data_IF_611131049105
#
_entry.id   IF_611131049105
#
_cell.length_a   1.000
_cell.length_b   1.000
_cell.length_c   1.000
_cell.angle_alpha   90.00
_cell.angle_beta   90.00
_cell.angle_gamma   90.00
#
_symmetry.space_group_name_H-M   'P 1'
#
loop_
_entity.id
_entity.type
_entity.pdbx_description
1 polymer ?
#
# COMPACT_ATOMS: atom_id res chain seq x y z
N UNK A 1 -13.46 -14.13 -11.12
CA UNK A 1 -14.30 -13.91 -9.91
C UNK A 1 -14.79 -13.05 -9.61
N UNK A 2 -14.40 -11.61 -10.17
CA UNK A 2 -14.57 -10.30 -9.29
C UNK A 2 -15.58 -9.56 -10.29
N UNK A 3 -15.32 -9.72 -11.81
CA UNK A 3 -16.57 -9.71 -13.11
C UNK A 3 -17.73 -10.46 -12.46
N UNK A 4 -17.80 -11.41 -12.25
CA UNK A 4 -19.04 -12.45 -11.93
C UNK A 4 -19.67 -11.73 -10.64
N UNK A 5 -18.63 -11.66 -9.47
CA UNK A 5 -19.73 -11.16 -8.23
C UNK A 5 -20.27 -9.42 -8.60
N UNK A 6 -19.49 -8.74 -9.19
CA UNK A 6 -19.89 -7.62 -9.71
C UNK A 6 -21.42 -7.98 -10.65
N UNK A 7 -21.71 -8.29 -11.61
CA UNK A 7 -22.59 -9.10 -12.53
C UNK A 7 -23.99 -9.30 -11.98
N UNK A 8 -23.55 -9.94 -10.35
CA UNK A 8 -24.20 -10.54 -9.23
C UNK A 8 -25.19 -9.29 -8.34
N UNK A 9 -24.38 -8.29 -8.55
CA UNK A 9 -24.57 -7.07 -7.43
C UNK A 9 -23.74 -7.44 -6.29
N UNK A 10 -22.60 -8.07 -5.99
CA UNK A 10 -22.42 -8.46 -4.91
C UNK A 10 -21.20 -7.80 -4.36
N UNK A 11 -21.35 -7.53 -2.73
CA UNK A 11 -20.00 -6.27 -2.49
C UNK A 11 -18.82 -7.16 -2.12
N UNK A 12 -17.21 -6.61 -2.78
CA UNK A 12 -16.18 -7.23 -2.37
C UNK A 12 -15.76 -6.38 -2.01
N UNK A 13 -15.31 -6.17 -0.68
CA UNK A 13 -14.23 -5.39 0.18
C UNK A 13 -12.75 -5.59 0.59
N UNK A 14 -11.81 -5.32 0.31
CA UNK A 14 -10.57 -5.82 0.53
C UNK A 14 -9.64 -5.33 1.80
N UNK A 15 -8.67 -5.83 2.62
CA UNK A 15 -7.75 -4.94 3.70
C UNK A 15 -6.95 -3.99 2.87
N UNK A 16 -7.35 -3.08 2.08
CA UNK A 16 -7.47 -1.73 1.84
C UNK A 16 -7.73 -1.11 2.35
N UNK A 17 -7.56 -0.91 3.56
CA UNK A 17 -8.10 -0.16 4.57
C UNK A 17 -7.98 1.44 4.61
N UNK A 18 -7.10 1.67 3.55
CA UNK A 18 -7.05 3.24 3.46
C UNK A 18 -7.67 3.33 2.53
N UNK A 19 -8.36 2.80 1.84
CA UNK A 19 -9.73 3.31 0.66
C UNK A 19 -10.95 3.69 1.57
N UNK A 20 -10.83 3.66 3.31
CA UNK A 20 -11.99 3.51 3.97
C UNK A 20 -11.44 4.88 5.29
N UNK A 21 -10.25 5.17 5.22
CA UNK A 21 -9.40 6.30 5.73
C UNK A 21 -9.90 7.93 5.75
N UNK A 22 -10.59 8.22 6.41
CA UNK A 22 -11.31 9.44 5.99
C UNK A 22 -9.88 10.01 5.50
N UNK A 23 -9.20 11.07 5.63
CA UNK A 23 -7.57 11.58 5.52
C UNK A 23 -7.18 11.42 4.02
N UNK A 24 -7.29 9.73 3.73
CA UNK A 24 -7.26 9.34 2.60
C UNK A 24 -8.19 9.66 1.25
N UNK A 25 -9.43 9.47 2.09
CA UNK A 25 -10.57 9.75 0.95
C UNK A 25 -10.75 11.05 0.57
N UNK A 26 -10.28 11.86 1.56
CA UNK A 26 -10.61 13.42 0.97
C UNK A 26 -9.74 13.99 0.42
N UNK A 27 -8.18 13.13 0.91
CA UNK A 27 -7.32 13.73 -0.12
C UNK A 27 -7.28 13.20 -1.33
N UNK A 28 -7.76 12.07 -1.81
CA UNK A 28 -8.11 11.44 -2.85
C UNK A 28 -8.99 12.35 -3.62
N UNK A 29 -10.19 12.81 -3.21
CA UNK A 29 -11.07 13.84 -3.65
C UNK A 29 -10.52 15.03 -4.32
N UNK A 30 -9.61 15.70 -3.38
CA UNK A 30 -8.62 16.62 -3.54
C UNK A 30 -7.89 16.58 -4.88
N UNK A 31 -7.06 15.87 -4.79
CA UNK A 31 -5.72 15.35 -5.73
C UNK A 31 -6.92 15.03 -6.94
N UNK A 32 -8.21 14.51 -7.45
CA UNK A 32 -8.52 14.57 -8.65
C UNK A 32 -9.57 15.64 -8.53
N UNK A 33 -10.12 16.49 -7.98
CA UNK A 33 -9.97 18.12 -8.40
C UNK A 33 -9.55 18.43 -8.96
N UNK A 34 -7.96 18.11 -9.19
CA UNK A 34 -7.30 18.62 -9.90
C UNK A 34 -5.62 19.71 -9.30
N UNK A 35 -5.96 19.97 -7.76
CA UNK A 35 -5.54 20.66 -6.98
C UNK A 35 -3.47 20.51 -7.55
N UNK A 36 -3.28 19.27 -7.05
CA UNK A 36 -1.80 19.05 -8.18
C UNK A 36 -1.48 19.30 -8.83
N UNK A 37 -2.46 18.89 -10.01
CA UNK A 37 -2.71 19.16 -11.57
C UNK A 37 -2.25 17.43 -11.39
N UNK A 38 -2.07 17.40 -13.22
CA UNK A 38 -1.53 16.08 -13.70
C UNK A 38 -0.37 15.20 -12.31
N UNK A 39 -0.18 14.01 -12.70
CA UNK A 39 0.82 13.61 -11.42
C UNK A 39 1.73 13.38 -11.93
N UNK A 40 3.18 13.73 -11.78
CA UNK A 40 4.33 12.99 -12.53
C UNK A 40 4.95 12.05 -12.21
N UNK A 41 4.66 11.99 -10.72
CA UNK A 41 5.59 11.30 -10.02
C UNK A 41 5.39 10.74 -8.44
N UNK A 42 5.96 9.95 -7.99
CA UNK A 42 6.20 9.83 -6.28
C UNK A 42 6.79 9.33 -5.57
N UNK A 43 6.64 9.13 -4.34
CA UNK A 43 7.73 8.38 -3.63
C UNK A 43 6.74 7.71 -2.47
N UNK A 44 7.16 6.42 -2.05
CA UNK A 44 6.62 5.63 -1.53
C UNK A 44 7.08 4.75 -0.53
N UNK A 45 6.85 4.73 0.83
CA UNK A 45 7.85 4.28 1.97
C UNK A 45 7.02 3.50 3.22
N UNK A 46 7.24 2.19 3.52
CA UNK A 46 7.35 1.36 4.34
C UNK A 46 8.56 0.63 5.20
N UNK A 47 8.90 1.55 5.70
CA UNK A 47 10.33 1.37 6.96
C UNK A 47 9.85 1.82 8.44
N UNK A 48 9.90 0.09 8.79
CA UNK A 48 9.69 -0.15 10.43
C UNK A 48 10.79 -1.02 10.58
N UNK A 49 10.33 -0.97 11.87
CA UNK A 49 11.29 -2.18 13.05
C UNK A 49 10.92 -3.82 12.16
N UNK A 50 11.64 -4.24 12.55
CA UNK A 50 11.11 -6.14 12.25
C UNK A 50 9.67 -6.30 13.15
N UNK A 51 8.76 -7.43 12.18
CA UNK A 51 7.43 -7.47 12.95
C UNK A 51 7.94 -8.46 14.02
N UNK A 52 6.81 -9.25 14.38
CA UNK A 52 6.78 -10.45 15.40
C UNK A 52 7.78 -11.52 14.41
N UNK A 53 7.68 -12.82 15.09
CA UNK A 53 8.54 -13.58 14.95
C UNK A 53 8.39 -14.95 15.79
N UNK A 54 8.30 -15.78 15.07
CA UNK A 54 8.07 -17.42 16.22
C UNK A 54 9.54 -18.15 16.22
N UNK A 55 9.85 -18.69 16.84
CA UNK A 55 11.31 -19.53 17.19
C UNK A 55 10.68 -21.05 17.24
N UNK A 56 11.54 -21.45 16.03
CA UNK A 56 10.77 -23.71 16.23
C UNK A 56 10.53 -23.78 17.95
N UNK A 57 9.54 -24.37 18.14
CA UNK A 57 9.58 -25.03 19.43
C UNK A 57 10.18 -26.67 19.03
N UNK A 58 9.67 -27.43 20.19
CA UNK A 58 10.02 -28.38 20.46
C UNK A 58 9.04 -29.70 20.22
N UNK A 59 8.81 -30.19 18.90
CA UNK A 59 7.09 -31.11 18.82
C UNK A 59 7.10 -30.46 17.51
N UNK A 60 7.40 -29.41 17.08
CA UNK A 60 6.89 -28.35 16.18
C UNK A 60 7.09 -28.97 14.53
N UNK A 61 6.38 -29.40 14.05
CA UNK A 61 6.99 -29.94 12.32
C UNK A 61 7.33 -28.89 11.64
N UNK A 62 8.26 -28.88 10.59
CA UNK A 62 8.62 -27.55 9.67
C UNK A 62 7.49 -26.81 9.07
N UNK A 63 6.61 -27.59 8.62
CA UNK A 63 5.23 -27.06 7.82
C UNK A 63 4.51 -26.17 9.23
N UNK A 64 4.42 -26.53 10.68
CA UNK A 64 3.90 -26.24 11.85
C UNK A 64 4.32 -24.95 11.99
N UNK A 65 6.16 -24.98 12.12
CA UNK A 65 6.20 -23.77 12.37
C UNK A 65 7.04 -23.01 11.43
N UNK A 66 6.78 -22.94 10.29
CA UNK A 66 5.92 -22.08 8.79
C UNK A 66 5.01 -21.10 9.32
N UNK A 67 4.04 -22.33 9.06
CA UNK A 67 2.58 -21.73 9.46
C UNK A 67 2.48 -20.58 10.70
N UNK A 68 3.09 -20.89 11.87
CA UNK A 68 3.30 -20.04 13.08
C UNK A 68 4.07 -19.20 13.03
N UNK A 69 4.59 -18.83 12.18
CA UNK A 69 5.63 -17.80 11.31
C UNK A 69 5.56 -16.89 10.37
N UNK A 70 4.15 -17.29 9.61
CA UNK A 70 3.86 -17.24 8.40
C UNK A 70 4.59 -16.03 7.57
N UNK A 71 4.53 -14.90 8.16
CA UNK A 71 4.90 -13.61 7.85
C UNK A 71 5.98 -13.61 7.54
N UNK A 72 6.94 -14.61 8.04
CA UNK A 72 8.45 -14.52 7.66
C UNK A 72 8.78 -15.23 6.58
N UNK A 73 7.86 -15.80 5.75
CA UNK A 73 8.19 -16.66 4.55
C UNK A 73 7.41 -16.36 3.60
N UNK A 74 8.28 -16.20 2.50
CA UNK A 74 7.92 -15.48 1.34
C UNK A 74 6.66 -16.09 0.41
N UNK A 75 6.49 -17.71 0.90
CA UNK A 75 5.45 -18.61 -0.16
C UNK A 75 4.18 -18.65 0.59
N UNK A 76 4.55 -17.65 2.28
CA UNK A 76 2.79 -17.66 2.49
C UNK A 76 3.06 -16.65 3.07
N UNK A 77 3.70 -15.63 2.90
CA UNK A 77 3.09 -13.81 3.36
C UNK A 77 3.52 -12.99 1.50
N UNK A 78 4.26 -13.54 0.90
CA UNK A 78 4.70 -12.81 -0.33
C UNK A 78 5.70 -11.91 -0.43
N UNK A 79 6.63 -11.84 1.09
CA UNK A 79 7.58 -11.10 1.65
C UNK A 79 6.54 -9.72 1.56
N UNK A 80 7.43 -9.15 2.71
CA UNK A 80 7.00 -8.19 3.59
C UNK A 80 6.49 -6.50 2.31
N UNK A 81 7.19 -6.60 1.21
CA UNK A 81 6.95 -5.40 0.26
C UNK A 81 5.46 -6.36 -0.12
N UNK A 82 5.31 -7.02 -0.53
CA UNK A 82 3.57 -7.58 -0.60
C UNK A 82 2.42 -7.31 0.28
N UNK A 83 3.12 -8.12 2.00
CA UNK A 83 2.15 -8.12 3.03
C UNK A 83 2.08 -6.89 3.76
N UNK A 84 3.00 -6.09 3.50
CA UNK A 84 3.05 -4.75 4.40
C UNK A 84 2.58 -3.25 3.13
N UNK A 85 4.08 -3.41 2.32
CA UNK A 85 4.09 -2.16 1.39
C UNK A 85 3.18 -2.09 0.51
N UNK A 86 2.74 -3.57 -0.10
CA UNK A 86 1.31 -3.10 -0.80
C UNK A 86 0.74 -1.89 -0.44
N UNK A 87 0.43 -1.54 0.64
CA UNK A 87 -1.09 -0.65 0.87
C UNK A 87 -0.25 1.16 0.50
N UNK A 88 1.10 1.38 0.39
CA UNK A 88 1.57 2.30 -0.08
C UNK A 88 1.65 2.25 -1.56
N UNK A 89 1.91 1.69 -2.39
CA UNK A 89 1.68 1.47 -3.57
C UNK A 89 0.65 1.26 -3.93
N UNK A 90 -0.59 0.76 -3.05
CA UNK A 90 -2.20 0.93 -3.59
C UNK A 90 -2.26 2.25 -3.69
N UNK A 91 -2.19 3.19 -2.50
CA UNK A 91 -1.97 4.38 -2.70
C UNK A 91 -1.80 5.14 -3.82
N UNK A 92 -0.53 5.01 -4.23
CA UNK A 92 -0.23 5.31 -5.55
C UNK A 92 -0.98 5.02 -6.78
N UNK A 93 -1.57 3.71 -7.26
CA UNK A 93 -2.05 3.25 -7.94
C UNK A 93 -3.39 4.00 -7.86
N UNK A 94 -3.81 3.93 -6.97
CA UNK A 94 -5.58 4.67 -6.75
C UNK A 94 -5.31 6.20 -7.30
N UNK A 95 -4.71 6.98 -5.85
CA UNK A 95 -4.81 8.65 -6.17
C UNK A 95 -4.29 8.76 -8.07
N UNK A 96 -3.58 7.74 -9.16
CA UNK A 96 -2.80 8.23 -10.55
C UNK A 96 -3.84 7.33 -11.21
N UNK A 97 -4.47 6.42 -11.06
CA UNK A 97 -5.31 5.65 -11.47
C UNK A 97 -4.86 4.42 -12.68
N UNK A 98 -3.35 4.54 -12.24
CA UNK A 98 -2.39 3.76 -13.31
C UNK A 98 -2.18 2.81 -12.35
N UNK A 99 -1.05 2.15 -13.88
CA UNK A 99 -0.72 0.42 -13.36
C UNK A 99 0.35 0.80 -13.86
N UNK A 100 1.83 -0.14 -12.99
CA UNK A 100 3.03 0.04 -13.65
C UNK A 100 2.87 -0.74 -15.17
N UNK A 101 3.94 -0.36 -15.30
CA UNK A 101 4.28 -1.63 -16.89
C UNK A 101 5.68 -2.12 -16.74
N UNK A 102 6.46 -1.46 -15.63
CA UNK A 102 7.62 -2.38 -15.63
C UNK A 102 8.11 -2.09 -14.12
N UNK A 103 9.21 -2.85 -13.67
CA UNK A 103 10.01 -3.08 -12.71
C UNK A 103 10.95 -2.99 -12.63
N UNK A 104 11.95 -1.79 -11.95
CA UNK A 104 13.73 -2.48 -11.72
C UNK A 104 14.01 -2.40 -9.90
N UNK A 105 14.29 -3.49 -9.22
CA UNK A 105 14.79 -3.04 -8.34
C UNK A 105 15.60 -4.29 -7.32
N UNK A 106 15.77 -3.72 -6.40
CA UNK A 106 16.88 -4.55 -5.79
C UNK A 106 16.78 -4.98 -3.94
N UNK A 107 16.99 -5.80 -3.14
CA UNK A 107 17.02 -6.20 -1.76
C UNK A 107 17.63 -6.88 -1.47
N UNK A 108 17.61 -7.27 -0.54
CA UNK A 108 18.52 -8.20 0.42
C UNK A 108 18.25 -8.89 2.20
N UNK A 109 18.60 -9.43 2.40
CA UNK A 109 18.57 -10.19 3.63
C UNK A 109 19.87 -10.07 4.43
N UNK A 110 19.69 -8.89 5.18
CA UNK A 110 20.75 -8.83 6.32
C UNK A 110 20.36 -9.13 7.64
N UNK A 111 19.40 -9.07 8.46
CA UNK A 111 18.82 -9.20 9.74
C UNK A 111 17.78 -9.69 10.25
N UNK A 112 16.98 -10.37 9.12
CA UNK A 112 15.84 -11.35 9.57
C UNK A 112 16.72 -12.62 10.65
N UNK A 113 15.35 -12.59 11.44
CA UNK A 113 15.93 -14.20 12.56
C UNK A 113 15.61 -14.91 12.00
N UNK A 114 14.43 -15.83 11.61
CA UNK A 114 13.49 -16.47 11.06
C UNK A 114 13.02 -16.25 9.16
N UNK A 115 12.85 -17.39 8.93
CA UNK A 115 11.76 -16.99 7.23
C UNK A 115 13.21 -17.07 6.60
N UNK A 116 12.82 -17.08 5.20
CA UNK A 116 13.37 -16.73 4.02
C UNK A 116 13.08 -15.66 3.41
N UNK A 117 12.89 -14.45 3.84
CA UNK A 117 12.21 -12.97 3.24
C UNK A 117 13.52 -12.32 3.05
N UNK A 118 13.58 -11.20 2.31
CA UNK A 118 14.46 -10.10 2.24
C UNK A 118 13.79 -8.85 3.48
N UNK A 119 14.44 -8.12 4.38
CA UNK A 119 14.04 -7.32 5.09
C UNK A 119 14.55 -6.18 4.60
N UNK A 120 14.62 -5.52 2.98
CA UNK A 120 14.37 -3.87 2.57
C UNK A 120 14.45 -4.52 1.42
N UNK A 121 13.59 -3.47 0.38
CA UNK A 121 13.32 -3.31 -1.09
C UNK A 121 13.65 -1.62 -1.50
N UNK A 122 14.32 -1.39 -2.64
CA UNK A 122 14.08 -0.29 -2.94
C UNK A 122 14.18 -0.71 -4.88
N UNK A 123 12.75 -0.35 -5.21
CA UNK A 123 12.32 -0.33 -6.45
C UNK A 123 11.56 1.26 -7.21
N UNK A 124 12.05 0.87 -8.54
CA UNK A 124 11.78 2.12 -9.57
C UNK A 124 10.35 1.52 -10.17
N UNK A 125 9.14 1.58 -10.35
CA UNK A 125 8.00 1.48 -10.65
C UNK A 125 7.86 2.42 -11.98
N UNK A 126 7.88 1.91 -13.03
CA UNK A 126 7.75 3.07 -14.43
C UNK A 126 6.06 2.74 -15.10
N UNK A 127 5.81 3.63 -15.51
CA UNK A 127 4.60 3.62 -15.64
C UNK A 127 3.94 3.72 -17.20
N UNK A 128 2.89 3.61 -17.65
CA UNK A 128 2.56 3.60 -19.38
C UNK A 128 3.13 5.15 -19.87
N UNK A 129 2.97 5.41 -19.22
CA UNK A 129 3.14 7.34 -19.05
C UNK A 129 4.63 7.92 -19.38
N UNK A 130 5.06 7.45 -18.57
CA UNK A 130 6.28 7.35 -18.29
C UNK A 130 6.91 8.07 -17.30
N UNK A 131 6.02 8.36 -16.30
CA UNK A 131 6.25 8.86 -14.90
C UNK A 131 6.78 7.47 -13.91
N UNK A 132 7.56 8.08 -12.97
CA UNK A 132 7.74 6.73 -11.72
C UNK A 132 7.72 6.96 -10.75
N UNK A 133 7.67 5.85 -10.03
CA UNK A 133 7.47 5.89 -8.61
C UNK A 133 8.04 5.13 -7.73
N UNK A 134 8.95 6.23 -6.78
CA UNK A 134 10.28 4.92 -6.01
C UNK A 134 9.54 4.64 -4.97
N UNK A 135 9.90 3.39 -4.63
CA UNK A 135 9.38 2.92 -3.84
C UNK A 135 10.46 2.10 -2.64
N UNK A 136 10.62 2.41 -1.65
CA UNK A 136 11.18 1.64 -0.40
C UNK A 136 10.59 1.02 0.76
N UNK A 137 10.76 -0.06 1.19
CA UNK A 137 9.94 -0.84 2.50
C UNK A 137 11.83 -1.90 3.20
N UNK A 138 11.20 -1.49 4.76
CA UNK A 138 12.32 -2.07 5.40
C UNK A 138 11.45 -3.06 6.82
N UNK A 139 12.10 -3.69 7.02
CA UNK A 139 11.42 -4.35 8.72
C UNK A 139 12.95 -4.77 9.04
N UNK A 140 14.02 -3.92 9.49
CA UNK A 140 14.90 -3.46 10.42
C UNK A 140 15.00 -2.57 11.71
N UNK A 141 15.17 -3.69 12.93
CA UNK A 141 14.77 -2.71 14.05
C UNK A 141 16.18 -1.52 14.09
N UNK A 142 16.50 -0.48 14.31
CA UNK A 142 16.77 0.64 14.70
C UNK A 142 17.20 1.48 12.86
N UNK A 143 16.20 0.90 12.05
CA UNK A 143 16.21 1.88 10.70
C UNK A 143 15.54 3.23 11.12
N UNK A 144 15.33 3.92 9.97
CA UNK A 144 14.46 4.90 9.95
C UNK A 144 13.31 4.80 9.75
N UNK A 145 12.57 5.31 10.61
CA UNK A 145 11.21 4.72 10.65
C UNK A 145 9.86 6.00 9.49
N UNK A 146 9.94 5.53 8.63
CA UNK A 146 8.72 6.09 7.36
C UNK A 146 7.70 5.38 6.70
N UNK A 147 6.57 5.69 7.09
CA UNK A 147 5.70 5.05 6.70
C UNK A 147 4.67 5.85 5.85
N UNK A 148 4.48 6.43 5.05
CA UNK A 148 4.18 7.92 4.24
C UNK A 148 4.12 7.74 2.08
N UNK A 149 3.32 8.42 1.86
CA UNK A 149 3.59 8.54 0.25
C UNK A 149 3.53 10.30 0.04
N UNK A 150 4.34 10.52 -1.05
CA UNK A 150 4.41 11.74 -1.69
C UNK A 150 4.06 11.41 -3.09
N UNK A 151 3.24 12.19 -3.40
CA UNK A 151 2.81 12.24 -4.79
C UNK A 151 2.61 13.89 -5.62
N UNK A 152 3.63 13.78 -6.38
CA UNK A 152 4.23 15.19 -7.03
C UNK A 152 2.98 15.40 -8.37
N UNK A 153 2.92 16.46 -8.49
CA UNK A 153 2.09 17.16 -9.67
C UNK A 153 2.61 18.30 -10.39
N UNK A 154 1.87 18.58 -11.18
CA UNK A 154 2.36 20.16 -12.35
C UNK A 154 1.63 21.33 -11.32
N UNK A 155 0.77 21.03 -10.59
CA UNK A 155 0.60 22.51 -9.90
C UNK A 155 1.21 22.54 -8.29
N UNK A 156 1.65 21.23 -7.92
CA UNK A 156 1.70 21.18 -6.81
C UNK A 156 2.02 19.12 -6.04
N UNK A 157 1.90 19.04 -5.07
CA UNK A 157 2.53 18.02 -4.22
C UNK A 157 1.26 17.67 -2.78
N UNK A 158 1.20 16.37 -2.69
CA UNK A 158 0.15 15.93 -1.79
C UNK A 158 1.54 14.91 -0.84
N UNK A 159 0.94 15.03 0.49
CA UNK A 159 1.70 14.00 1.35
C UNK A 159 0.75 13.42 2.64
N UNK A 160 1.34 12.22 2.43
CA UNK A 160 -0.21 11.23 3.58
C UNK A 160 0.96 11.66 4.86
N UNK A 161 2.34 12.58 5.32
CA UNK A 161 2.66 12.78 6.44
C UNK A 161 1.75 13.37 7.33
N UNK A 162 1.20 14.33 6.74
CA UNK A 162 0.31 15.52 7.57
C UNK A 162 -0.80 15.86 6.47
N UNK A 163 -1.08 14.84 5.58
CA UNK A 163 -2.57 14.90 4.58
C UNK A 163 -2.76 16.30 4.17
N UNK A 164 -1.90 17.10 3.51
CA UNK A 164 -1.65 18.50 2.76
C UNK A 164 -1.11 18.50 1.63
N UNK A 165 -2.11 19.37 0.77
CA UNK A 165 -1.60 19.51 -0.78
C UNK A 165 -0.72 20.84 -0.69
N UNK A 166 0.43 20.82 -1.28
CA UNK A 166 0.97 22.06 -1.51
C UNK A 166 1.33 22.63 -3.03
N UNK A 167 1.11 24.05 -3.15
CA UNK A 167 1.51 24.40 -4.35
C UNK A 167 2.73 24.37 -4.87
N UNK A 168 3.43 24.95 -5.89
CA UNK A 168 4.75 24.80 -6.27
C UNK A 168 6.17 25.25 -5.58
N UNK A 169 5.53 26.28 -4.55
CA UNK A 169 5.88 27.70 -3.73
C UNK A 169 6.51 26.38 -2.76
N UNK A 170 5.70 25.65 -2.35
CA UNK A 170 5.03 24.71 -1.01
C UNK A 170 4.67 25.39 0.33
N UNK A 171 3.36 26.54 -0.49
CA UNK A 171 2.31 27.02 0.49
C UNK A 171 1.28 25.75 0.54
N UNK A 172 0.42 25.79 1.46
CA UNK A 172 -0.67 24.68 1.68
C UNK A 172 -1.51 25.36 1.55
N UNK A 173 -2.20 25.12 0.24
CA UNK A 173 -3.28 24.82 -0.35
C UNK A 173 -4.76 24.60 0.18
N UNK A 174 -4.18 23.53 0.76
CA UNK A 174 -5.51 22.64 1.41
C UNK A 174 -4.47 21.88 2.48
N UNK A 175 -5.23 21.54 3.40
CA UNK A 175 -4.78 19.99 4.21
C UNK A 175 -6.14 19.82 5.10
N UNK A 176 -5.88 18.55 5.55
CA UNK A 176 -7.41 17.58 6.17
C UNK A 176 -7.23 17.90 7.50
N UNK A 177 -8.56 18.41 8.09
CA UNK A 177 -8.82 19.24 9.60
C UNK A 177 -9.22 18.01 10.30
N UNK A 178 -8.12 17.36 10.91
CA UNK A 178 -8.34 16.22 12.10
C UNK A 178 -9.53 16.42 13.17
N UNK A 179 -9.61 17.71 13.17
CA UNK A 179 -11.04 18.02 14.30
C UNK A 179 -12.35 17.54 14.14
N UNK A 180 -12.76 17.47 12.28
CA UNK A 180 -13.77 16.54 11.63
C UNK A 180 -13.74 15.12 12.30
N UNK A 181 -12.91 14.45 12.87
CA UNK A 181 -12.58 13.28 13.60
C UNK A 181 -13.95 13.28 15.07
N UNK A 182 -13.50 13.91 15.38
CA UNK A 182 -13.25 14.12 16.79
C UNK A 182 -15.58 14.00 17.20
N UNK A 183 -15.15 13.08 18.28
CA UNK A 183 -16.56 11.82 18.32
C UNK A 183 -17.00 11.02 17.17
N UNK A 184 -16.27 10.79 16.12
CA UNK A 184 -16.63 9.47 15.04
C UNK A 184 -15.71 8.46 15.44
N UNK A 185 -16.06 7.27 14.73
CA UNK A 185 -15.23 6.18 14.18
C UNK A 185 -13.94 6.51 13.65
N UNK A 186 -12.93 6.17 13.67
CA UNK A 186 -11.80 6.54 12.48
C UNK A 186 -11.03 5.49 12.96
N UNK A 187 -10.54 4.40 13.06
CA UNK A 187 -9.84 3.28 12.82
C UNK A 187 -10.17 2.65 11.58
N UNK A 188 -9.24 2.83 10.71
CA UNK A 188 -9.87 2.69 9.19
C UNK A 188 -10.16 0.87 8.97
N UNK A 189 -9.49 -0.26 10.25
CA UNK A 189 -10.02 -1.29 9.82
C UNK A 189 -11.48 -1.88 10.47
N UNK A 190 -12.08 -0.79 10.88
CA UNK A 190 -13.48 -1.01 11.51
C UNK A 190 -14.31 -0.11 10.48
N UNK A 191 -14.01 1.01 9.92
CA UNK A 191 -14.58 1.96 8.80
C UNK A 191 -14.89 0.53 7.66
N UNK A 192 -13.52 0.44 7.02
CA UNK A 192 -13.74 -0.87 6.42
C UNK A 192 -14.88 -1.82 6.18
N UNK A 193 -15.61 -2.02 7.40
CA UNK A 193 -16.10 -3.07 7.85
C UNK A 193 -17.69 -2.33 7.83
N UNK A 194 -17.49 -1.11 8.36
CA UNK A 194 -18.76 -0.25 8.52
C UNK A 194 -19.36 -0.08 7.03
N UNK A 195 -18.48 0.50 6.57
CA UNK A 195 -18.48 0.65 4.93
C UNK A 195 -19.44 -0.59 4.16
N UNK A 196 -18.42 -2.16 3.90
CA UNK A 196 -18.90 -3.22 3.63
C UNK A 196 -20.19 -3.45 4.11
N UNK A 197 -20.73 -3.35 5.11
CA UNK A 197 -21.98 -3.88 5.54
C UNK A 197 -23.21 -2.51 5.19
N UNK A 198 -22.69 -1.50 5.32
CA UNK A 198 -23.88 -0.28 4.80
C UNK A 198 -23.98 -0.36 3.22
N UNK A 199 -22.85 -0.82 2.61
CA UNK A 199 -23.18 -0.52 1.15
C UNK A 199 -23.82 -2.33 0.73
N UNK A 200 -24.05 -3.45 1.48
CA UNK A 200 -24.96 -4.39 1.79
C UNK A 200 -26.61 -4.27 1.79
N UNK A 201 -26.17 -3.35 2.94
CA UNK A 201 -27.97 -2.81 3.43
C UNK A 201 -28.58 -2.14 2.54
N UNK A 202 -27.76 -0.88 2.00
CA UNK A 202 -28.23 -0.14 0.99
C UNK A 202 -28.57 -0.42 -0.69
N UNK A 203 -28.14 -1.65 -1.19
CA UNK A 203 -28.16 -2.19 -2.03
C UNK A 203 -26.97 -1.44 -2.82
N UNK A 204 -26.23 -0.56 -2.57
CA UNK A 204 -24.94 0.26 -3.28
C UNK A 204 -23.75 -0.74 -3.28
N UNK A 205 -23.73 -1.81 -3.85
CA UNK A 205 -22.56 -2.86 -4.11
C UNK A 205 -20.98 -1.88 -4.48
N UNK A 206 -20.30 -2.07 -3.58
CA UNK A 206 -18.94 -2.00 -3.62
C UNK A 206 -17.96 -2.98 -4.02
N UNK A 207 -17.20 -2.93 -5.16
CA UNK A 207 -16.22 -4.23 -5.64
C UNK A 207 -14.70 -3.41 -5.85
N UNK A 208 -13.96 -3.97 -4.58
CA UNK A 208 -12.65 -3.65 -4.82
C UNK A 208 -11.55 -4.40 -4.99
N UNK A 209 -11.81 -5.69 -5.39
CA UNK A 209 -11.00 -7.21 -5.66
C UNK A 209 -9.80 -7.00 -7.26
N UNK A 210 -10.86 -6.19 -8.19
CA UNK A 210 -9.53 -5.83 -9.20
C UNK A 210 -8.55 -5.17 -8.81
N UNK A 211 -8.89 -3.93 -8.35
CA UNK A 211 -8.06 -2.69 -8.24
C UNK A 211 -7.01 -3.41 -6.96
N UNK A 212 -7.50 -4.22 -6.25
CA UNK A 212 -6.75 -4.73 -5.19
C UNK A 212 -5.57 -5.89 -5.59
N UNK A 213 -6.37 -6.84 -6.77
CA UNK A 213 -5.03 -7.46 -7.17
C UNK A 213 -4.31 -7.01 -8.13
N UNK A 214 -4.32 -5.81 -8.86
CA UNK A 214 -3.66 -5.32 -9.56
C UNK A 214 -2.61 -4.39 -8.62
N UNK A 215 -2.62 -3.59 -7.18
CA UNK A 215 -1.62 -3.17 -6.50
C UNK A 215 -1.25 -4.56 -6.01
N UNK A 216 -1.21 -5.79 -5.27
CA UNK A 216 -0.94 -7.07 -5.49
C UNK A 216 0.02 -7.28 -6.09
N UNK A 217 0.26 -7.63 -7.84
CA UNK A 217 0.52 -7.91 -8.73
C UNK A 217 1.69 -6.44 -8.84
N UNK A 218 1.72 -5.06 -8.70
CA UNK A 218 2.43 -4.66 -8.93
C UNK A 218 3.49 -4.64 -7.70
N UNK A 219 3.52 -4.66 -6.43
CA UNK A 219 3.95 -5.37 -5.48
C UNK A 219 4.89 -6.58 -5.51
N UNK A 220 4.51 -7.81 -6.35
CA UNK A 220 4.60 -8.89 -6.68
C UNK A 220 5.53 -8.77 -7.93
N UNK A 221 5.73 -7.65 -8.56
CA UNK A 221 6.58 -7.18 -10.05
C UNK A 221 7.90 -6.78 -9.24
N UNK A 222 7.71 -6.12 -8.44
CA UNK A 222 8.79 -5.32 -7.64
C UNK A 222 9.46 -6.46 -7.15
N UNK A 223 8.97 -7.28 -6.39
CA UNK A 223 9.75 -8.15 -5.46
C UNK A 223 10.41 -9.34 -6.20
N UNK A 224 10.01 -9.51 -7.76
CA UNK A 224 10.40 -10.55 -8.46
C UNK A 224 11.87 -9.81 -9.66
N UNK A 225 12.00 -8.48 -9.48
CA UNK A 225 12.87 -7.62 -10.11
C UNK A 225 14.06 -7.93 -9.07
N UNK A 226 13.35 -7.44 -7.59
CA UNK A 226 14.62 -8.23 -6.73
C UNK A 226 15.07 -9.12 -6.63
N UNK A 227 14.53 -10.00 -6.52
CA UNK A 227 15.26 -11.50 -6.17
C UNK A 227 15.85 -11.77 -7.56
N UNK A 228 15.49 -11.74 -8.49
CA UNK A 228 16.37 -11.93 -9.96
C UNK A 228 17.12 -10.84 -10.59
N UNK A 229 17.22 -9.81 -10.30
CA UNK A 229 18.56 -8.79 -10.37
C UNK A 229 17.70 -8.11 -11.83
N UNK A 230 16.89 -8.40 -12.16
CA UNK A 230 16.19 -7.84 -13.89
C UNK A 230 15.22 -7.30 -13.63
N UNK A 231 15.06 -6.22 -14.66
CA UNK A 231 13.78 -5.56 -14.63
C UNK A 231 12.51 -6.87 -15.12
N UNK A 232 11.63 -6.04 -14.91
CA UNK A 232 10.38 -7.19 -14.98
C UNK A 232 9.22 -6.16 -15.67
#
# INVERSE_FOLDING_TARGET
AAKQAQAKGLSVVTGTQRHHQRPYVESFKKVQEGLIGEITGGNVYWNQPMLWYRTRENGWSDMEWMIRDWVNWKWLSGDHIVEQHVHNIDVFTWFSGLKPVRATGFGSRQRRVTGDQYDNFSVDFEFDNGIHMHSMCRQIDGCDTNVSEFIQGTKGSWSSTDFAIRDLDGNIVWQYDKATEEGHQNDPYTLEHVNWISCIRNNTPIMQAEETALSNMAAIMGRESAYTGKSV
#
